data_IF_657858836359
#
_entry.id   IF_657858836359
#
_cell.length_a   1.000
_cell.length_b   1.000
_cell.length_c   1.000
_cell.angle_alpha   90.00
_cell.angle_beta   90.00
_cell.angle_gamma   90.00
#
_symmetry.space_group_name_H-M   'P 1'
#
loop_
_entity.id
_entity.type
_entity.pdbx_description
1 polymer ?
#
# COMPACT_ATOMS: atom_id res chain seq x y z
N UNK A 1 -24.60 7.67 -7.60
CA UNK A 1 -23.27 7.46 -6.94
C UNK A 1 -23.08 5.90 -7.17
N UNK A 2 -21.60 5.28 -7.30
CA UNK A 2 -21.47 4.06 -8.09
C UNK A 2 -22.49 2.54 -7.21
N UNK A 3 -22.99 2.46 -6.17
CA UNK A 3 -23.74 1.70 -5.17
C UNK A 3 -25.01 1.56 -5.35
N UNK A 4 -25.83 2.73 -5.33
CA UNK A 4 -27.13 3.44 -6.26
C UNK A 4 -27.37 2.49 -7.53
N UNK A 5 -26.51 2.37 -8.34
CA UNK A 5 -26.60 1.57 -9.82
C UNK A 5 -26.06 0.43 -9.41
N UNK A 6 -25.07 -0.08 -8.46
CA UNK A 6 -24.30 -1.37 -8.41
C UNK A 6 -24.33 -2.09 -6.89
N UNK A 7 -25.49 -2.08 -6.05
CA UNK A 7 -25.36 -2.48 -4.86
C UNK A 7 -23.95 -3.01 -4.56
N UNK A 8 -23.52 -4.51 -5.26
CA UNK A 8 -22.72 -5.51 -4.94
C UNK A 8 -21.63 -4.90 -5.45
N UNK A 9 -20.76 -3.71 -6.03
CA UNK A 9 -19.95 -3.04 -6.54
C UNK A 9 -18.82 -3.30 -5.68
N UNK A 10 -17.32 -4.14 -6.11
CA UNK A 10 -16.71 -4.11 -5.15
C UNK A 10 -15.84 -2.07 -4.96
N UNK A 11 -15.39 -1.83 -4.04
CA UNK A 11 -15.05 -0.91 -3.55
C UNK A 11 -13.50 -0.92 -3.18
N UNK A 12 -13.08 0.44 -3.43
CA UNK A 12 -11.47 -0.50 -2.92
C UNK A 12 -11.10 1.64 -2.36
N UNK A 13 -10.65 1.86 -1.07
CA UNK A 13 -10.04 3.22 -0.61
C UNK A 13 -8.50 3.48 -0.81
N UNK A 14 -7.96 4.17 -1.16
CA UNK A 14 -6.42 4.22 -0.82
C UNK A 14 -5.87 5.17 -0.32
N UNK A 15 -5.35 4.58 1.81
CA UNK A 15 -4.96 4.95 2.59
C UNK A 15 -3.89 5.63 2.65
N UNK A 16 -3.77 6.74 2.25
CA UNK A 16 -2.50 6.96 1.51
C UNK A 16 -1.25 8.50 1.59
N UNK A 17 -0.69 8.92 1.80
CA UNK A 17 -0.48 10.06 2.15
C UNK A 17 -0.87 11.41 3.36
N UNK A 18 -1.78 12.37 3.18
CA UNK A 18 -2.40 12.75 3.72
C UNK A 18 -3.65 12.67 4.04
N UNK A 19 -3.98 11.42 3.51
CA UNK A 19 -5.38 10.78 3.60
C UNK A 19 -5.45 9.92 5.25
N UNK A 20 -3.76 9.59 5.30
CA UNK A 20 -3.86 8.37 6.10
C UNK A 20 -4.10 9.12 7.26
N UNK A 21 -3.80 10.58 7.35
CA UNK A 21 -3.84 11.87 8.89
C UNK A 21 -4.73 12.23 9.28
N UNK A 22 -5.90 12.19 8.31
CA UNK A 22 -7.07 12.28 8.06
C UNK A 22 -7.69 11.09 8.91
N UNK A 23 -8.04 9.68 7.86
CA UNK A 23 -8.51 8.64 8.51
C UNK A 23 -7.75 8.00 10.21
N UNK A 24 -6.79 8.40 10.72
CA UNK A 24 -6.37 7.59 11.97
C UNK A 24 -7.06 9.02 12.93
N UNK A 25 -7.38 10.48 12.65
CA UNK A 25 -8.08 11.32 13.27
C UNK A 25 -9.43 10.83 12.95
N UNK A 26 -10.24 10.09 12.78
CA UNK A 26 -11.65 9.37 12.37
C UNK A 26 -12.38 10.89 11.56
N UNK A 27 -11.74 11.86 10.96
CA UNK A 27 -12.33 12.68 10.44
C UNK A 27 -12.47 12.83 8.92
N UNK A 28 -12.66 11.50 8.51
CA UNK A 28 -13.56 11.46 7.04
C UNK A 28 -14.54 9.64 7.30
N UNK A 29 -15.70 10.07 6.34
CA UNK A 29 -16.66 8.95 7.09
C UNK A 29 -16.38 8.22 6.06
N UNK A 30 -15.67 6.72 6.21
CA UNK A 30 -15.65 5.01 5.56
C UNK A 30 -16.77 4.31 5.29
N UNK A 31 -17.15 4.33 4.22
CA UNK A 31 -17.93 2.92 4.28
C UNK A 31 -17.94 1.72 5.28
N UNK A 32 -18.67 0.67 5.82
CA UNK A 32 -17.80 -0.42 6.06
C UNK A 32 -17.54 -1.37 5.28
N UNK A 33 -18.18 -1.81 3.84
CA UNK A 33 -18.09 -2.74 3.10
C UNK A 33 -16.95 -2.34 1.90
N UNK A 34 -16.20 -1.80 2.17
CA UNK A 34 -14.88 -1.16 0.95
C UNK A 34 -13.78 -2.24 1.85
N UNK A 35 -12.52 -2.24 0.42
CA UNK A 35 -11.86 -2.58 0.70
C UNK A 35 -10.79 -1.67 1.37
N UNK A 36 -9.97 -1.81 2.79
CA UNK A 36 -8.89 -0.62 2.68
C UNK A 36 -7.71 -0.68 2.06
N UNK A 37 -6.96 -0.37 1.03
CA UNK A 37 -5.60 -0.21 0.41
C UNK A 37 -4.84 0.46 1.33
N UNK A 38 -3.87 0.08 1.84
CA UNK A 38 -2.29 1.04 2.74
C UNK A 38 -1.41 0.68 1.76
N UNK A 39 -0.71 1.91 1.16
CA UNK A 39 0.64 1.76 1.08
C UNK A 39 2.02 1.99 1.71
N UNK A 40 2.75 1.14 0.94
CA UNK A 40 3.94 1.27 1.50
C UNK A 40 4.66 2.89 1.68
N UNK A 41 6.51 2.86 1.80
CA UNK A 41 6.91 4.02 2.04
C UNK A 41 7.47 4.70 0.44
N UNK A 42 6.96 3.97 -0.15
CA UNK A 42 7.37 4.22 -1.90
C UNK A 42 8.61 3.24 -2.29
N UNK A 43 8.96 2.54 -1.14
CA UNK A 43 10.44 1.57 -1.04
C UNK A 43 10.14 0.58 -0.65
N UNK A 44 9.44 0.03 -0.73
CA UNK A 44 8.84 -1.49 0.17
C UNK A 44 8.75 -1.58 1.26
N UNK A 45 8.99 -0.85 2.30
CA UNK A 45 8.72 -1.07 3.48
C UNK A 45 7.07 -0.68 3.60
N UNK A 46 6.55 -1.37 4.95
CA UNK A 46 5.20 -1.13 4.94
C UNK A 46 5.55 -0.10 6.25
N UNK A 47 6.08 1.15 5.88
CA UNK A 47 5.62 2.51 6.81
C UNK A 47 5.11 3.50 5.81
N UNK A 48 4.69 4.62 6.62
CA UNK A 48 3.74 5.42 6.16
C UNK A 48 4.94 6.61 5.47
N UNK A 49 4.77 7.15 4.20
CA UNK A 49 5.71 7.68 3.41
C UNK A 49 5.85 9.00 3.88
N UNK A 50 7.38 9.76 3.83
CA UNK A 50 7.89 11.07 4.01
C UNK A 50 7.45 11.83 2.97
N UNK A 51 6.80 13.10 3.42
CA UNK A 51 6.49 14.12 2.47
C UNK A 51 7.08 15.40 2.94
N UNK A 52 7.85 15.74 2.24
CA UNK A 52 8.77 16.79 2.34
C UNK A 52 9.83 16.85 3.29
N UNK A 53 9.06 17.49 4.77
CA UNK A 53 10.10 17.35 6.08
C UNK A 53 8.99 16.56 7.17
N UNK A 54 8.06 16.40 6.70
CA UNK A 54 7.65 15.14 7.30
C UNK A 54 7.71 14.15 6.75
N UNK A 55 7.61 13.29 8.05
CA UNK A 55 8.47 11.97 7.76
C UNK A 55 7.91 10.41 9.02
N UNK A 56 6.99 10.79 9.27
CA UNK A 56 6.29 10.03 10.40
C UNK A 56 6.73 8.53 10.49
N UNK A 57 6.65 7.83 9.75
CA UNK A 57 7.33 6.40 9.50
C UNK A 57 6.40 5.32 10.30
N UNK A 58 5.42 5.92 10.77
CA UNK A 58 4.41 4.96 11.09
C UNK A 58 4.36 3.37 10.53
N UNK A 59 4.34 2.22 11.55
CA UNK A 59 3.91 1.10 11.19
C UNK A 59 2.83 1.22 10.43
N UNK A 60 2.72 0.60 9.30
CA UNK A 60 0.81 0.71 8.37
C UNK A 60 0.82 -0.79 8.59
N UNK A 61 1.08 -1.98 8.95
CA UNK A 61 0.71 -3.45 9.29
C UNK A 61 -0.20 -3.19 10.54
N UNK A 62 0.59 -2.24 11.58
CA UNK A 62 -0.24 -2.25 13.35
C UNK A 62 -1.78 -1.57 13.35
N UNK A 63 -2.14 -0.37 12.43
CA UNK A 63 -3.13 -0.01 12.47
C UNK A 63 -4.18 -0.59 12.67
N UNK A 64 -4.97 -0.09 13.83
CA UNK A 64 -6.30 -0.54 14.62
C UNK A 64 -7.03 -0.57 12.94
N UNK A 65 -8.20 -1.95 13.32
CA UNK A 65 -8.95 -1.75 12.43
C UNK A 65 -10.27 -2.23 13.41
N UNK A 66 -11.21 -0.84 13.95
CA UNK A 66 -12.19 -1.40 14.76
C UNK A 66 -13.44 -1.39 14.45
N UNK A 67 -13.58 -1.27 12.58
CA UNK A 67 -14.83 -1.87 11.99
C UNK A 67 -14.60 -3.16 11.05
N UNK A 68 -13.36 -3.38 11.28
CA UNK A 68 -13.21 -4.83 10.71
C UNK A 68 -13.51 -5.19 9.22
N UNK A 69 -12.25 -3.76 8.66
CA UNK A 69 -13.07 -3.61 7.08
C UNK A 69 -12.26 -4.75 6.43
N UNK A 70 -12.20 -4.99 5.16
CA UNK A 70 -11.01 -6.50 4.79
C UNK A 70 -10.22 -5.06 4.06
N UNK A 71 -8.79 -5.37 4.28
CA UNK A 71 -7.35 -4.84 4.11
C UNK A 71 -6.42 -5.83 2.62
N UNK A 72 -6.01 -4.47 2.00
CA UNK A 72 -5.20 -5.03 1.32
C UNK A 72 -3.98 -3.83 0.88
N UNK A 73 -2.94 -3.65 0.20
CA UNK A 73 -1.62 -2.86 0.10
C UNK A 73 -1.74 -2.43 -0.96
N UNK A 74 -1.02 -1.13 -1.14
CA UNK A 74 -0.48 -0.38 -2.33
C UNK A 74 0.77 -0.62 -2.25
N UNK A 75 1.59 -1.30 -3.10
CA UNK A 75 2.58 -1.56 -2.81
C UNK A 75 3.47 -0.93 -4.55
N UNK A 76 5.33 -0.94 -3.68
CA UNK A 76 5.85 -0.26 -4.90
C UNK A 76 7.09 -0.74 -5.14
N UNK A 77 6.95 -1.72 -6.35
CA UNK A 77 8.58 -2.12 -7.14
C UNK A 77 9.39 -0.59 -7.51
N UNK A 78 8.63 -0.02 -8.28
CA UNK A 78 9.02 0.78 -8.74
C UNK A 78 7.87 2.42 -8.37
N UNK A 79 8.89 3.40 -7.89
CA UNK A 79 8.61 4.89 -7.70
C UNK A 79 8.92 5.71 -8.24
N UNK A 80 7.92 7.25 -7.84
CA UNK A 80 8.52 8.25 -8.73
C UNK A 80 8.19 9.18 -8.07
N UNK A 81 8.80 9.78 -6.83
CA UNK A 81 8.14 10.52 -5.65
C UNK A 81 8.96 12.10 -5.69
N UNK A 82 9.36 12.37 -7.26
CA UNK A 82 9.52 13.77 -7.58
C UNK A 82 11.13 14.09 -6.86
N UNK A 83 11.32 13.73 -6.09
CA UNK A 83 12.80 14.09 -5.36
C UNK A 83 13.94 12.95 -5.42
N UNK A 84 13.59 11.54 -5.33
CA UNK A 84 14.26 10.50 -5.16
C UNK A 84 13.54 9.66 -5.77
N UNK A 85 14.14 8.84 -7.06
CA UNK A 85 13.48 8.24 -8.23
C UNK A 85 14.07 7.15 -8.47
N UNK A 86 13.45 5.85 -7.73
CA UNK A 86 13.86 4.57 -8.09
C UNK A 86 13.24 4.05 -9.63
N UNK A 87 12.57 5.07 -10.47
CA UNK A 87 11.66 4.51 -11.74
C UNK A 87 12.78 4.68 -12.56
N UNK A 88 13.98 5.08 -12.71
CA UNK A 88 15.19 4.64 -13.41
C UNK A 88 16.01 3.39 -13.21
N UNK A 89 16.03 3.33 -12.16
CA UNK A 89 17.03 2.22 -11.49
C UNK A 89 16.34 0.81 -10.91
N UNK A 90 16.80 -0.05 -9.95
CA UNK A 90 16.08 -1.16 -9.43
C UNK A 90 15.51 -0.13 -7.79
N UNK A 91 14.73 -0.89 -7.20
CA UNK A 91 14.70 -0.28 -5.99
C UNK A 91 15.98 -0.83 -5.11
N UNK A 92 16.50 0.34 -4.15
CA UNK A 92 17.28 0.31 -3.30
C UNK A 92 17.50 -1.12 -2.27
N UNK A 93 16.09 -1.86 -2.21
CA UNK A 93 16.08 -2.52 -1.32
C UNK A 93 16.36 -4.43 -1.78
N UNK A 94 16.60 -5.64 -1.37
CA UNK A 94 16.77 -6.35 -1.92
C UNK A 94 15.69 -6.75 -2.46
N UNK A 95 15.63 -7.96 -3.19
CA UNK A 95 14.27 -8.94 -3.60
C UNK A 95 14.30 -9.73 -2.35
N UNK A 96 14.97 -10.35 -1.37
CA UNK A 96 14.00 -11.02 0.22
C UNK A 96 14.04 -9.88 0.92
N UNK A 97 14.41 -8.47 0.91
CA UNK A 97 13.66 -7.41 1.75
C UNK A 97 12.33 -7.24 1.52
N UNK A 98 11.94 -7.27 0.09
CA UNK A 98 10.62 -7.29 -0.71
C UNK A 98 9.77 -8.79 -0.11
N UNK A 99 10.46 -9.50 -0.31
CA UNK A 99 9.32 -10.59 0.30
C UNK A 99 9.61 -10.73 1.41
N UNK A 100 10.27 -10.45 2.43
CA UNK A 100 10.03 -10.42 3.99
C UNK A 100 8.80 -9.42 4.20
N UNK A 101 8.43 -8.38 3.35
CA UNK A 101 7.50 -7.70 3.54
C UNK A 101 6.38 -7.64 3.24
N UNK A 102 5.94 -8.69 2.12
CA UNK A 102 5.25 -9.33 1.56
C UNK A 102 4.38 -10.23 2.80
N UNK A 103 5.43 -10.95 2.89
CA UNK A 103 4.92 -12.13 4.07
C UNK A 103 4.48 -11.64 4.90
N UNK A 104 4.74 -10.59 5.28
CA UNK A 104 4.58 -9.77 7.02
C UNK A 104 2.99 -9.09 6.51
N UNK A 105 3.10 -8.73 5.33
CA UNK A 105 1.81 -8.47 4.89
C UNK A 105 0.25 -9.73 4.85
N UNK A 106 0.89 -10.63 4.51
CA UNK A 106 -0.01 -11.79 4.52
C UNK A 106 -0.38 -12.27 6.09
N UNK A 107 0.92 -12.12 6.65
CA UNK A 107 0.55 -12.74 8.32
C UNK A 107 -0.13 -11.71 9.13
N UNK A 108 -0.30 -10.27 8.67
CA UNK A 108 -1.38 -9.32 9.12
C UNK A 108 -2.49 -9.07 8.71
N UNK A 109 -2.90 -9.89 7.10
CA UNK A 109 -4.34 -9.90 7.32
C UNK A 109 -4.51 -9.04 6.01
N UNK A 110 -3.21 -8.62 5.19
CA UNK A 110 -3.20 -7.18 4.56
C UNK A 110 -3.63 -7.49 3.04
N UNK A 111 -3.73 -9.02 2.71
CA UNK A 111 -3.48 -9.98 1.21
C UNK A 111 -5.35 -9.95 0.81
N UNK A 112 -5.88 -9.03 0.76
CA UNK A 112 -6.98 -8.88 -0.09
C UNK A 112 -7.07 -8.29 -1.04
N UNK A 113 -6.31 -7.55 -1.24
CA UNK A 113 -6.45 -7.21 -2.25
C UNK A 113 -4.72 -6.43 -2.65
N UNK A 114 -3.83 -7.04 -2.93
CA UNK A 114 -2.30 -6.85 -3.66
C UNK A 114 -2.26 -5.68 -4.67
N UNK A 115 -2.37 -4.05 -4.76
CA UNK A 115 -2.17 -3.59 -5.65
C UNK A 115 -0.39 -3.08 -5.78
N UNK A 116 0.30 -3.84 -6.60
CA UNK A 116 1.73 -3.62 -7.05
C UNK A 116 2.06 -2.54 -8.15
N UNK A 117 2.66 -1.45 -7.50
CA UNK A 117 2.87 -0.26 -8.43
C UNK A 117 4.44 -1.37 -9.36
N UNK A 118 4.71 -1.32 -10.39
CA UNK A 118 5.58 -1.90 -11.45
C UNK A 118 6.46 -1.02 -12.35
N UNK A 119 6.47 0.20 -11.79
CA UNK A 119 6.74 1.06 -12.73
C UNK A 119 7.02 0.42 -14.55
N UNK A 120 7.91 0.31 -15.33
CA UNK A 120 7.96 -0.08 -16.47
C UNK A 120 8.23 -1.93 -15.87
N UNK A 121 7.61 -2.95 -16.15
CA UNK A 121 7.57 -4.33 -15.76
C UNK A 121 9.10 -4.95 -15.88
N UNK A 122 9.90 -4.51 -17.23
CA UNK A 122 11.10 -4.17 -17.27
C UNK A 122 11.78 -3.13 -16.55
N UNK A 123 13.28 -3.12 -15.95
CA UNK A 123 13.86 -4.49 -15.46
C UNK A 123 13.00 -5.18 -14.23
N UNK A 124 11.97 -4.64 -13.25
CA UNK A 124 11.66 -4.39 -12.21
C UNK A 124 11.38 -6.42 -11.76
N UNK A 125 11.53 -7.71 -12.64
CA UNK A 125 11.05 -8.81 -12.73
C UNK A 125 11.20 -9.74 -11.50
N UNK A 126 12.82 -9.32 -10.93
CA UNK A 126 12.88 -9.96 -9.79
C UNK A 126 12.05 -9.40 -8.36
N UNK A 127 11.64 -8.55 -8.30
CA UNK A 127 10.66 -8.02 -7.20
C UNK A 127 9.48 -8.18 -7.82
N UNK A 128 8.77 -8.37 -9.02
CA UNK A 128 7.26 -9.05 -9.44
C UNK A 128 7.45 -10.72 -8.85
N UNK A 129 8.58 -11.11 -9.08
CA UNK A 129 8.53 -12.63 -8.76
C UNK A 129 8.28 -13.04 -7.09
N UNK A 130 9.33 -11.98 -6.32
CA UNK A 130 8.82 -11.59 -5.05
C UNK A 130 7.18 -11.27 -4.47
N UNK A 131 6.90 -10.35 -5.09
CA UNK A 131 5.18 -10.00 -4.88
C UNK A 131 4.15 -11.14 -5.58
N UNK A 132 3.96 -12.28 -6.65
CA UNK A 132 3.87 -13.07 -7.35
C UNK A 132 3.79 -14.71 -6.13
N UNK A 133 5.06 -14.67 -5.18
CA UNK A 133 4.95 -16.14 -4.31
C UNK A 133 3.37 -16.05 -3.14
N UNK A 134 3.26 -17.07 -3.60
CA UNK A 134 1.56 -17.37 -2.22
C UNK A 134 2.61 -17.89 -1.48
#
# INVERSE_FOLDING_TARGET
MVKELDPDAPMVLNVYGELTGLYNKGLINVPDDIIEIWADSGYGKMVSRRQGLDNPRSPILDVPNPHNRQRGIYYHVAFHDLQASNFLGLLPNSPAFVSEQLSLVREKHFDTLELINTGSIKPHILYLREAAKS
#
